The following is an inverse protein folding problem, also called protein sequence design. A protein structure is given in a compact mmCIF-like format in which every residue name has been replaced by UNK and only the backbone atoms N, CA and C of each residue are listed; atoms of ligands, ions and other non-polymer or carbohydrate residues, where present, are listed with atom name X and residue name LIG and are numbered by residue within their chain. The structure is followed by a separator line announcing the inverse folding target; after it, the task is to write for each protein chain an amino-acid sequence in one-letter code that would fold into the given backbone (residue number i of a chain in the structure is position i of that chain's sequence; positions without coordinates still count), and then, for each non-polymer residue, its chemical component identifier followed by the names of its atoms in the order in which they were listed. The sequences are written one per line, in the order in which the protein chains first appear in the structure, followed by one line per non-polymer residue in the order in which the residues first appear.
data_IF_743919017807
#
_entry.id   IF_743919017807
#
_cell.length_a   1.000
_cell.length_b   1.000
_cell.length_c   1.000
_cell.angle_alpha   90.00
_cell.angle_beta   90.00
_cell.angle_gamma   90.00
#
_symmetry.space_group_name_H-M   'P 1'
#
loop_
_entity.id
_entity.type
_entity.pdbx_description
1 polymer ?
#
# COMPACT_ATOMS: atom_id res chain seq x y z
N UNK A 1 -2.01 2.32 22.43
CA UNK A 1 -1.09 2.21 22.98
C UNK A 1 -0.23 3.61 22.31
N UNK A 2 0.53 3.12 20.65
CA UNK A 2 1.18 3.90 20.25
C UNK A 2 0.25 5.69 19.65
N UNK A 3 -0.90 5.90 19.53
CA UNK A 3 -1.45 6.96 19.34
C UNK A 3 -1.34 8.47 20.82
N UNK A 4 -0.82 7.31 22.00
CA UNK A 4 -0.53 8.24 23.02
C UNK A 4 0.72 8.39 22.93
N UNK A 5 1.69 7.52 22.85
CA UNK A 5 3.19 7.37 22.86
C UNK A 5 3.60 8.73 22.21
N UNK A 6 2.93 9.03 20.54
CA UNK A 6 3.39 10.03 19.79
C UNK A 6 3.59 11.39 20.60
N UNK A 7 2.75 11.76 21.58
CA UNK A 7 2.37 12.99 22.04
C UNK A 7 3.37 13.58 23.34
N UNK A 8 4.02 11.76 23.57
CA UNK A 8 4.92 11.93 24.61
C UNK A 8 6.50 11.95 24.42
N UNK A 9 6.96 11.94 23.43
CA UNK A 9 8.09 11.75 22.35
C UNK A 9 8.54 12.86 21.79
N UNK A 10 10.00 13.12 22.05
CA UNK A 10 10.63 14.34 21.51
C UNK A 10 10.34 14.42 20.01
N UNK A 11 10.02 15.58 19.28
CA UNK A 11 9.44 15.46 17.83
C UNK A 11 10.81 14.78 16.72
N UNK A 12 11.93 14.65 17.20
CA UNK A 12 13.21 14.41 16.49
C UNK A 12 12.94 13.17 16.25
N UNK A 13 11.83 12.28 17.20
CA UNK A 13 12.29 10.58 17.62
C UNK A 13 11.02 10.44 16.91
N UNK A 14 11.63 8.91 15.87
CA UNK A 14 10.64 8.07 15.05
C UNK A 14 10.18 7.33 16.24
N UNK A 15 8.98 6.39 15.74
CA UNK A 15 8.35 5.52 16.60
C UNK A 15 7.94 4.16 15.53
N UNK A 16 8.44 3.24 15.75
CA UNK A 16 7.69 1.93 15.30
C UNK A 16 7.64 0.71 15.88
N UNK A 17 6.52 0.34 16.22
CA UNK A 17 5.49 -0.55 17.34
C UNK A 17 5.66 -2.10 16.12
N UNK A 18 6.19 -2.77 16.48
CA UNK A 18 6.26 -4.43 15.70
C UNK A 18 5.53 -5.47 16.88
N UNK A 19 4.62 -6.20 15.96
CA UNK A 19 3.62 -6.72 17.02
C UNK A 19 3.76 -8.37 15.96
N UNK A 20 4.17 -9.66 16.80
CA UNK A 20 3.93 -11.05 16.09
C UNK A 20 2.30 -11.21 16.12
N UNK A 21 1.49 -10.79 16.46
CA UNK A 21 0.07 -10.75 16.19
C UNK A 21 -0.66 -9.69 17.05
N UNK A 22 -1.54 -10.09 16.37
CA UNK A 22 -2.70 -8.50 16.67
C UNK A 22 -4.23 -9.27 17.18
N UNK A 23 -4.43 -9.15 18.04
CA UNK A 23 -5.51 -9.75 18.36
C UNK A 23 -7.22 -8.40 18.03
N UNK A 24 -7.04 -7.41 17.78
CA UNK A 24 -7.72 -6.28 17.02
C UNK A 24 -7.07 -5.69 15.88
N UNK A 25 -6.81 -6.27 14.77
CA UNK A 25 -6.35 -6.05 13.92
C UNK A 25 -7.17 -4.84 12.67
N UNK A 26 -7.33 -4.38 12.42
CA UNK A 26 -8.04 -3.28 11.82
C UNK A 26 -7.18 -2.89 10.29
N UNK A 27 -8.55 -2.91 9.34
CA UNK A 27 -8.07 -2.54 7.81
C UNK A 27 -9.28 -1.05 7.72
N UNK A 28 -8.99 -0.97 6.78
CA UNK A 28 -9.92 0.15 5.94
C UNK A 28 -11.30 0.14 5.91
N UNK A 29 -12.34 0.81 6.32
CA UNK A 29 -13.56 0.72 5.86
C UNK A 29 -14.34 0.22 7.83
N UNK A 30 -13.74 -0.22 8.63
CA UNK A 30 -14.00 -1.21 9.69
C UNK A 30 -13.30 -2.56 9.43
N UNK A 31 -12.88 -2.77 8.24
CA UNK A 31 -12.75 -4.34 8.20
C UNK A 31 -11.56 -4.99 9.38
N UNK A 32 -12.26 -6.49 9.69
CA UNK A 32 -11.26 -6.58 10.60
C UNK A 32 -9.99 -7.17 9.88
N UNK A 33 -8.41 -6.99 10.36
CA UNK A 33 -7.01 -7.35 9.61
C UNK A 33 -6.93 -8.71 10.51
N UNK A 34 -6.75 -9.89 9.80
CA UNK A 34 -5.81 -10.99 10.20
C UNK A 34 -4.35 -11.32 10.17
N UNK A 35 -4.56 -12.03 10.97
CA UNK A 35 -2.86 -11.31 12.14
C UNK A 35 -2.32 -12.82 12.28
N UNK A 36 -2.44 -13.41 11.37
CA UNK A 36 -2.18 -14.85 12.42
C UNK A 36 0.08 -14.97 12.17
N UNK A 37 0.58 -15.49 13.61
CA UNK A 37 2.11 -15.90 13.25
C UNK A 37 2.57 -15.61 11.89
N UNK A 38 2.95 -15.17 11.61
CA UNK A 38 4.34 -15.16 10.55
C UNK A 38 4.13 -13.95 9.47
N UNK A 39 2.91 -12.78 10.02
CA UNK A 39 2.88 -11.98 9.36
C UNK A 39 3.90 -10.93 9.86
N UNK A 40 4.30 -9.83 8.69
CA UNK A 40 5.02 -8.51 8.97
C UNK A 40 4.06 -7.49 9.88
N UNK A 41 4.00 -7.25 10.46
CA UNK A 41 3.05 -6.48 11.11
C UNK A 41 3.65 -5.03 12.36
N UNK A 42 3.41 -4.02 11.35
CA UNK A 42 4.20 -2.84 12.15
C UNK A 42 3.45 -1.53 12.02
N UNK A 43 3.56 -0.83 13.14
CA UNK A 43 3.06 0.99 12.99
C UNK A 43 4.38 1.78 13.30
N UNK A 44 4.27 2.39 12.33
CA UNK A 44 5.19 3.87 12.42
C UNK A 44 4.46 4.89 12.67
N UNK A 45 5.02 5.67 13.28
CA UNK A 45 4.70 7.46 13.41
C UNK A 45 5.73 8.12 12.85
N UNK A 46 5.03 9.04 11.97
CA UNK A 46 5.69 9.91 11.67
C UNK A 46 5.48 11.11 11.53
N UNK A 47 5.82 12.25 11.19
CA UNK A 47 5.57 13.94 11.29
C UNK A 47 6.31 14.59 10.07
N UNK A 48 5.36 15.05 9.26
CA UNK A 48 5.13 15.84 7.82
C UNK A 48 4.84 17.27 8.14
N UNK A 49 5.97 17.94 7.94
CA UNK A 49 5.33 19.61 7.43
C UNK A 49 4.36 19.54 6.42
N UNK A 50 3.25 20.74 6.61
CA UNK A 50 2.16 20.69 5.67
C UNK A 50 2.42 21.52 4.70
N UNK A 51 3.33 22.47 4.62
CA UNK A 51 4.12 23.22 3.60
C UNK A 51 4.65 22.07 2.93
N UNK A 52 5.84 21.49 3.04
CA UNK A 52 6.25 20.43 2.10
C UNK A 52 5.25 19.74 1.38
N UNK A 53 6.33 19.31 -0.07
CA UNK A 53 5.15 18.79 -1.11
C UNK A 53 4.52 17.02 -0.56
N UNK A 54 4.77 16.67 0.59
CA UNK A 54 3.97 15.61 0.44
C UNK A 54 3.01 15.58 2.04
N UNK A 55 2.98 17.08 2.51
CA UNK A 55 2.04 17.81 3.58
C UNK A 55 0.91 18.02 2.77
N UNK A 56 1.19 18.91 1.12
CA UNK A 56 0.47 18.99 0.40
C UNK A 56 -0.51 18.02 -0.07
N UNK A 57 -0.15 16.67 -0.36
CA UNK A 57 -0.58 15.18 -0.74
C UNK A 57 -0.38 14.59 0.25
N UNK A 58 -0.80 14.40 1.46
CA UNK A 58 -1.14 13.15 2.44
C UNK A 58 -1.75 12.37 1.40
N UNK A 59 -2.40 11.93 1.19
CA UNK A 59 -2.84 10.45 0.48
C UNK A 59 -1.86 9.56 -0.40
N UNK A 60 -0.89 10.54 -0.72
CA UNK A 60 0.25 9.63 -1.27
C UNK A 60 0.70 8.64 -0.44
N UNK A 61 0.97 9.41 0.91
CA UNK A 61 1.63 8.04 1.91
C UNK A 61 1.39 6.84 1.77
N UNK A 62 -0.04 6.12 1.52
CA UNK A 62 -0.36 5.39 1.61
C UNK A 62 0.10 4.27 0.11
N UNK A 63 -0.01 5.29 -0.93
CA UNK A 63 0.66 4.57 -1.90
C UNK A 63 2.42 4.54 -2.19
N UNK A 64 3.03 5.29 -1.26
CA UNK A 64 4.78 4.99 -1.17
C UNK A 64 4.81 4.00 -0.42
N UNK A 65 4.22 3.47 0.99
CA UNK A 65 3.79 2.77 2.22
C UNK A 65 3.78 1.82 1.09
N UNK A 66 2.59 0.98 0.23
CA UNK A 66 2.36 -0.02 -0.75
C UNK A 66 3.38 -0.30 -1.35
N UNK A 67 4.09 0.31 -1.81
CA UNK A 67 5.27 0.75 -3.29
C UNK A 67 6.48 0.21 -1.90
N UNK A 68 6.71 0.56 -1.16
CA UNK A 68 7.94 0.27 0.09
C UNK A 68 7.93 -1.33 0.28
N UNK A 69 6.45 -1.50 0.07
CA UNK A 69 6.24 -3.00 0.82
C UNK A 69 6.42 -3.85 -0.48
N UNK A 70 6.40 -3.74 -1.53
CA UNK A 70 6.54 -4.42 -2.99
C UNK A 70 8.08 -4.57 -3.00
N UNK A 71 8.83 -3.49 -3.09
CA UNK A 71 10.52 -2.82 -3.37
C UNK A 71 11.14 -4.05 -2.62
N UNK A 72 10.83 -3.66 -1.00
CA UNK A 72 11.19 -4.72 0.21
C UNK A 72 11.49 -6.30 -0.42
N UNK A 73 10.90 -6.97 -1.18
CA UNK A 73 10.90 -8.01 -1.67
C UNK A 73 11.69 -7.92 -2.93
N UNK A 74 11.14 -7.08 -4.19
CA UNK A 74 11.18 -6.91 -5.88
C UNK A 74 12.50 -6.54 -6.01
N UNK A 75 13.39 -5.83 -4.77
CA UNK A 75 14.76 -5.36 -4.96
C UNK A 75 15.93 -6.13 -4.23
N UNK A 76 15.31 -7.43 -4.09
CA UNK A 76 16.33 -8.47 -3.81
C UNK A 76 16.94 -9.52 -5.51
N UNK A 77 17.96 -9.34 -5.43
CA UNK A 77 18.62 -9.95 -6.36
C UNK A 77 17.62 -11.66 -6.62
N UNK A 78 17.74 -11.96 -7.42
CA UNK A 78 16.53 -13.10 -7.89
C UNK A 78 14.97 -13.16 -8.09
N UNK A 79 14.98 -11.64 -6.87
CA UNK A 79 13.38 -11.60 -6.87
C UNK A 79 12.35 -10.91 -7.66
N UNK A 80 13.19 -10.09 -8.53
CA UNK A 80 12.10 -9.36 -9.56
C UNK A 80 11.56 -9.52 -10.64
N UNK A 81 11.20 -10.87 -10.87
CA UNK A 81 10.56 -11.53 -11.39
C UNK A 81 8.97 -11.78 -10.41
N UNK A 82 9.14 -12.03 -8.93
CA UNK A 82 7.80 -12.46 -8.43
C UNK A 82 6.92 -11.13 -8.37
N UNK A 83 5.76 -11.89 -9.01
CA UNK A 83 4.31 -10.91 -8.97
C UNK A 83 4.28 -10.28 -8.39
N UNK A 84 4.75 -9.52 -7.18
CA UNK A 84 4.36 -8.65 -6.33
C UNK A 84 3.66 -7.22 -6.80
N UNK A 85 2.88 -6.57 -6.62
CA UNK A 85 1.75 -5.66 -6.96
C UNK A 85 1.22 -4.88 -6.02
N UNK A 86 0.85 -3.35 -6.88
CA UNK A 86 -0.02 -2.73 -6.14
C UNK A 86 -1.19 -2.67 -6.32
N UNK A 87 -2.80 -2.81 -5.12
CA UNK A 87 -4.27 -2.55 -6.30
C UNK A 87 -4.26 -1.00 -5.22
N UNK A 88 -4.64 -0.37 -5.54
CA UNK A 88 -5.40 1.02 -5.44
C UNK A 88 -6.23 1.30 -4.70
N UNK A 89 -6.57 1.47 -3.42
CA UNK A 89 -5.13 2.52 -3.20
C UNK A 89 -4.04 1.61 -2.32
N UNK A 90 -4.26 0.78 -1.41
CA UNK A 90 -3.12 0.73 -0.83
C UNK A 90 -2.89 -0.82 -0.46
N UNK A 91 -3.07 -1.87 -1.48
CA UNK A 91 -3.67 -3.12 -1.03
C UNK A 91 -1.96 -3.26 -1.86
N UNK A 92 -1.53 -4.66 -1.28
CA UNK A 92 -0.67 -5.98 -1.96
C UNK A 92 -1.14 -6.98 -2.34
N UNK A 93 -1.03 -7.07 -3.74
CA UNK A 93 -1.23 -8.36 -4.56
C UNK A 93 0.06 -9.02 -4.75
N UNK A 94 -0.55 -10.79 -4.54
CA UNK A 94 0.21 -11.26 -6.13
C UNK A 94 -0.52 -11.56 -7.52
N UNK A 95 0.41 -11.05 -8.02
CA UNK A 95 -0.27 -10.93 -9.51
C UNK A 95 -1.78 -9.78 -9.29
N UNK A 96 -2.45 -10.52 -9.63
CA UNK A 96 -3.93 -9.50 -9.88
C UNK A 96 -5.20 -10.21 -8.40
N UNK A 97 -4.72 -11.43 -8.36
CA UNK A 97 -5.95 -12.12 -7.72
C UNK A 97 -5.69 -12.12 -6.58
N UNK A 98 -4.47 -12.22 -5.83
CA UNK A 98 -4.75 -12.94 -4.31
C UNK A 98 -3.84 -11.58 -3.25
N UNK A 99 -4.93 -11.57 -2.50
CA UNK A 99 -4.14 -10.40 -1.56
C UNK A 99 -3.48 -10.91 -0.59
N UNK A 100 -2.06 -9.98 -0.36
CA UNK A 100 -1.47 -10.52 0.51
C UNK A 100 -1.01 -9.77 1.41
N UNK A 101 -1.35 -8.09 1.66
CA UNK A 101 -1.21 -7.06 2.38
C UNK A 101 -1.76 -6.20 2.71
N UNK A 102 -2.07 -5.19 2.94
CA UNK A 102 -2.71 -3.86 3.13
C UNK A 102 -1.58 -2.91 4.34
N UNK A 103 -2.09 -1.73 3.88
CA UNK A 103 -1.41 0.01 4.37
C UNK A 103 -3.07 0.66 5.24
N UNK A 104 -2.74 0.98 6.44
CA UNK A 104 -3.56 1.90 6.96
C UNK A 104 -3.24 2.88 7.57
N UNK A 105 -3.27 4.62 7.01
CA UNK A 105 -3.10 5.55 7.10
C UNK A 105 -4.07 6.39 8.02
N UNK A 106 -3.87 6.40 9.26
CA UNK A 106 -4.29 7.63 9.68
C UNK A 106 -3.28 8.99 9.82
N UNK A 107 -3.83 10.03 9.66
CA UNK A 107 -3.22 11.31 9.83
C UNK A 107 -3.96 12.39 10.83
N UNK A 108 -3.15 13.05 11.73
CA UNK A 108 -3.97 14.17 12.75
C UNK A 108 -3.03 15.47 12.09
N UNK A 109 -3.53 16.14 11.62
CA UNK A 109 -2.87 17.61 11.42
C UNK A 109 -3.20 18.33 13.24
N UNK A 110 -2.07 18.77 13.84
CA UNK A 110 -1.41 19.56 14.83
C UNK A 110 -1.05 20.61 14.37
N UNK A 111 -1.28 22.19 14.45
CA UNK A 111 -0.61 23.25 13.78
C UNK A 111 -0.32 23.47 12.51
N UNK A 112 0.91 23.27 11.86
CA UNK A 112 1.29 22.83 10.94
C UNK A 112 2.17 21.49 10.50
N UNK A 113 1.60 20.49 11.14
CA UNK A 113 2.48 19.62 11.26
C UNK A 113 1.61 18.24 11.09
N UNK A 114 1.56 17.33 9.81
CA UNK A 114 1.12 15.94 10.43
C UNK A 114 1.46 15.41 10.80
N UNK A 115 0.81 14.19 12.12
CA UNK A 115 1.38 13.25 12.84
C UNK A 115 0.74 11.98 12.30
N UNK A 116 1.17 11.04 11.60
CA UNK A 116 0.99 10.08 10.69
C UNK A 116 0.99 8.90 11.18
N UNK A 117 -0.02 7.88 11.39
CA UNK A 117 0.18 6.69 11.85
C UNK A 117 -0.25 5.81 11.08
N UNK A 118 1.19 5.17 10.18
CA UNK A 118 1.03 4.17 8.83
C UNK A 118 1.62 2.78 9.79
N UNK A 119 0.07 1.62 10.12
CA UNK A 119 0.26 0.51 10.00
C UNK A 119 -0.13 0.00 8.61
N UNK A 120 1.09 -1.24 8.68
CA UNK A 120 1.12 -2.18 7.28
C UNK A 120 0.65 -3.33 8.11
N UNK A 121 0.41 -4.39 7.30
CA UNK A 121 0.49 -5.71 7.69
C UNK A 121 0.64 -6.63 6.24
N UNK A 122 2.09 -7.55 6.29
CA UNK A 122 2.35 -8.54 5.17
C UNK A 122 2.51 -10.12 5.21
N UNK A 123 1.91 -10.55 4.73
CA UNK A 123 2.06 -12.03 4.95
C UNK A 123 3.09 -12.68 4.84
N UNK A 124 3.71 -13.26 5.37
CA UNK A 124 5.11 -13.73 5.26
C UNK A 124 4.97 -15.08 4.89
N UNK A 125 5.56 -15.86 6.57
CA UNK A 125 5.33 -16.94 6.88
C UNK A 125 4.04 -17.31 7.48
N UNK A 126 3.10 -17.32 6.79
CA UNK A 126 1.46 -17.79 7.40
C UNK A 126 0.68 -18.10 6.51
N UNK A 127 0.95 -19.86 5.75
CA UNK A 127 0.06 -20.22 4.82
C UNK A 127 -0.96 -20.85 5.30
N UNK A 128 -1.56 -20.54 6.37
CA UNK A 128 -3.04 -20.94 6.56
C UNK A 128 -3.83 -19.44 8.18
N UNK A 129 -4.73 -18.76 7.95
CA UNK A 129 -5.67 -19.51 6.54
C UNK A 129 -5.75 -18.42 5.76
N UNK A 130 -4.86 -17.74 4.85
CA UNK A 130 -4.14 -17.30 4.20
C UNK A 130 -3.03 -17.13 3.48
N UNK A 131 -2.87 -17.24 1.99
CA UNK A 131 -1.46 -17.51 0.92
C UNK A 131 -0.80 -16.46 2.08
N UNK A 132 0.79 -16.86 1.48
CA UNK A 132 2.13 -15.46 2.02
C UNK A 132 2.91 -15.79 0.74
N UNK A 133 4.11 -15.02 1.14
CA UNK A 133 5.11 -14.67 0.05
C UNK A 133 5.91 -16.09 0.10
N UNK A 134 6.35 -16.46 1.23
CA UNK A 134 7.20 -17.55 0.97
C UNK A 134 6.45 -18.86 0.53
N UNK A 135 5.23 -19.24 0.33
CA UNK A 135 4.20 -20.23 -0.37
C UNK A 135 4.55 -19.65 -1.75
N UNK A 136 4.37 -18.44 -2.25
CA UNK A 136 4.92 -18.27 -3.62
C UNK A 136 5.84 -18.00 -4.12
N UNK A 137 7.55 -18.07 -3.08
CA UNK A 137 8.62 -18.22 -3.40
C UNK A 137 8.92 -19.59 -3.45
N UNK A 138 8.54 -21.01 -3.02
CA UNK A 138 8.88 -22.04 -3.20
C UNK A 138 7.96 -22.70 -4.34
N UNK A 139 6.92 -21.91 -4.78
CA UNK A 139 6.41 -22.27 -6.42
C UNK A 139 6.91 -21.73 -7.64
N UNK A 140 7.84 -20.25 -6.92
CA UNK A 140 8.69 -19.64 -7.95
C UNK A 140 9.55 -20.73 -8.22
N UNK A 141 10.46 -20.93 -7.20
CA UNK A 141 11.48 -21.87 -7.02
C UNK A 141 11.26 -23.00 -8.12
N UNK A 142 10.26 -23.59 -7.56
CA UNK A 142 9.65 -25.29 -8.24
C UNK A 142 9.73 -25.04 -9.63
N UNK A 143 8.78 -23.81 -10.33
CA UNK A 143 8.34 -23.73 -11.50
C UNK A 143 9.88 -23.03 -12.25
N UNK A 144 10.57 -22.12 -11.81
CA UNK A 144 11.54 -21.24 -12.45
C UNK A 144 12.98 -22.32 -12.29
N UNK A 145 12.89 -23.46 -11.63
CA UNK A 145 14.29 -24.10 -10.86
C UNK A 145 14.99 -23.06 -10.46
N UNK A 146 14.72 -22.45 -9.46
CA UNK A 146 15.57 -21.27 -8.79
C UNK A 146 15.18 -21.69 -7.32
N UNK A 147 16.43 -21.29 -6.71
CA UNK A 147 17.10 -21.12 -5.45
C UNK A 147 16.83 -20.31 -4.33
N UNK A 148 15.49 -19.20 -4.21
CA UNK A 148 15.43 -18.26 -3.35
C UNK A 148 15.32 -18.89 -2.35
N UNK A 149 15.53 -18.26 -1.43
CA UNK A 149 15.54 -17.84 -0.03
C UNK A 149 13.89 -17.48 0.58
N UNK A 150 13.65 -18.26 1.56
CA UNK A 150 12.11 -17.76 2.32
C UNK A 150 12.60 -16.55 3.35
N UNK A 151 11.77 -15.46 3.13
CA UNK A 151 12.10 -13.92 4.07
C UNK A 151 11.48 -14.31 5.16
N UNK A 152 12.03 -13.19 5.93
CA UNK A 152 11.32 -13.25 7.46
C UNK A 152 10.85 -12.28 7.57
N UNK A 153 9.47 -12.00 8.51
CA UNK A 153 8.92 -10.70 8.31
C UNK A 153 9.63 -9.56 9.13
N UNK A 154 10.70 -10.32 10.07
CA UNK A 154 11.84 -8.79 10.85
C UNK A 154 12.70 -8.00 9.70
N UNK A 155 13.46 -9.11 8.09
CA UNK A 155 13.95 -8.44 7.48
C UNK A 155 13.11 -7.64 6.64
N UNK A 156 11.61 -7.84 6.45
CA UNK A 156 10.36 -7.43 5.57
C UNK A 156 10.11 -6.00 6.41
N UNK A 157 10.30 -6.56 7.35
CA UNK A 157 9.67 -4.52 8.04
C UNK A 157 11.03 -3.89 7.74
N UNK A 158 11.85 -4.23 8.38
CA UNK A 158 12.92 -2.90 8.12
C UNK A 158 13.16 -2.60 6.79
N UNK A 159 13.52 -3.84 5.63
CA UNK A 159 13.50 -3.50 4.51
C UNK A 159 12.20 -2.42 3.83
N UNK A 160 11.25 -2.64 4.19
CA UNK A 160 9.85 -1.59 3.98
C UNK A 160 10.36 -0.09 5.00
N UNK A 161 11.16 -0.15 5.40
CA UNK A 161 11.10 0.85 6.56
C UNK A 161 12.42 2.38 5.82
N UNK A 162 12.79 1.25 5.34
CA UNK A 162 14.12 1.97 4.45
C UNK A 162 13.84 2.42 3.51
N UNK A 163 13.17 1.65 2.89
CA UNK A 163 12.41 1.92 1.25
C UNK A 163 11.42 3.20 1.34
N UNK A 164 10.46 3.25 2.56
CA UNK A 164 9.54 3.99 2.58
C UNK A 164 10.23 5.30 2.67
N UNK A 165 11.58 5.14 4.08
CA UNK A 165 12.71 6.41 3.78
C UNK A 165 12.70 7.20 2.97
N UNK A 166 13.47 6.38 1.84
CA UNK A 166 13.84 7.14 0.42
C UNK A 166 13.00 7.69 -0.45
N UNK A 167 11.78 6.63 -0.04
CA UNK A 167 10.13 7.21 -1.23
C UNK A 167 9.91 8.27 -0.63
N UNK A 168 9.70 8.57 0.75
CA UNK A 168 9.32 9.75 1.10
C UNK A 168 10.46 10.97 0.77
N UNK A 169 11.89 11.05 0.63
CA UNK A 169 12.64 12.00 0.22
C UNK A 169 12.48 11.99 -0.97
N UNK A 170 12.49 11.24 -2.05
CA UNK A 170 12.53 11.45 -3.63
C UNK A 170 10.69 12.66 -3.63
N UNK A 171 10.11 11.64 -2.82
CA UNK A 171 8.62 12.78 -3.03
C UNK A 171 8.35 14.13 -2.86
N UNK A 172 9.46 13.95 -1.48
CA UNK A 172 9.58 15.37 -1.25
C UNK A 172 10.70 16.38 -2.36
N UNK A 173 11.47 16.16 -2.91
CA UNK A 173 12.00 16.60 -4.17
C UNK A 173 11.73 16.74 -5.25
N UNK A 174 10.63 15.46 -5.22
CA UNK A 174 10.15 15.92 -6.96
C UNK A 174 8.78 15.60 -7.26
N UNK A 175 8.31 15.76 -5.94
CA UNK A 175 6.54 15.22 -5.78
C UNK A 175 6.27 14.29 -6.37
N UNK A 176 4.98 13.75 -6.98
CA UNK A 176 3.85 12.68 -7.37
C UNK A 176 4.83 12.12 -8.53
N UNK A 177 5.43 12.61 -9.36
CA UNK A 177 6.33 12.39 -10.91
C UNK A 177 7.87 11.73 -10.45
N UNK A 178 7.98 12.09 -8.87
CA UNK A 178 9.61 11.23 -8.57
C UNK A 178 8.90 10.07 -8.44
N UNK A 179 7.94 9.46 -8.05
CA UNK A 179 7.41 7.88 -7.35
C UNK A 179 6.50 7.28 -8.81
N UNK A 180 5.69 7.71 -9.35
CA UNK A 180 4.69 7.67 -9.97
C UNK A 180 5.23 5.99 -10.90
N UNK A 181 6.32 7.08 -11.78
CA UNK A 181 6.68 5.55 -12.97
C UNK A 181 7.33 4.31 -12.14
N UNK A 182 7.58 4.27 -10.70
CA UNK A 182 7.68 3.18 -9.76
C UNK A 182 6.57 2.00 -9.80
N UNK A 183 5.81 3.34 -9.26
CA UNK A 183 4.31 2.76 -8.92
C UNK A 183 3.66 2.34 -9.91
N UNK A 184 3.57 2.59 -11.14
CA UNK A 184 2.53 2.30 -12.24
C UNK A 184 4.03 1.11 -12.85
N UNK A 185 5.17 0.63 -12.82
CA UNK A 185 5.89 -0.59 -12.72
C UNK A 185 4.89 -1.31 -12.01
N UNK A 186 4.19 -1.75 -11.04
CA UNK A 186 3.95 -2.62 -10.04
C UNK A 186 2.35 -2.02 -9.62
N UNK A 187 1.42 -1.49 -10.23
CA UNK A 187 0.57 -1.75 -10.21
C UNK A 187 -0.42 -2.24 -11.20
N UNK A 188 -1.79 -2.71 -10.80
CA UNK A 188 -2.48 -3.45 -11.51
C UNK A 188 -3.63 -3.18 -12.28
N UNK A 189 -3.94 -1.87 -12.16
CA UNK A 189 -5.12 -1.08 -13.01
C UNK A 189 -4.66 -0.61 -14.52
N UNK A 190 -3.56 -0.79 -15.32
CA UNK A 190 -3.24 -0.31 -16.71
C UNK A 190 -4.38 -0.70 -17.20
N UNK A 191 -5.35 0.33 -18.01
CA UNK A 191 -6.15 -0.02 -18.76
C UNK A 191 -7.21 -0.83 -18.69
N UNK A 192 -7.29 -1.11 -17.38
CA UNK A 192 -8.56 -1.80 -16.82
C UNK A 192 -9.87 -1.41 -17.17
N UNK A 193 -10.84 -1.51 -17.60
CA UNK A 193 -11.97 -1.14 -17.65
C UNK A 193 -12.90 -1.28 -16.92
N UNK A 194 -13.69 -0.37 -16.62
CA UNK A 194 -14.81 -0.61 -15.47
C UNK A 194 -15.93 0.05 -15.47
N UNK A 195 -17.17 -0.61 -14.92
CA UNK A 195 -18.61 0.45 -14.73
C UNK A 195 -18.25 1.13 -13.45
N UNK A 196 -19.75 2.18 -13.53
CA UNK A 196 -19.32 2.97 -12.62
C UNK A 196 -20.87 3.37 -11.93
N UNK A 197 -20.70 3.43 -10.52
CA UNK A 197 -22.18 3.49 -9.95
C UNK A 197 -22.86 2.31 -9.71
N UNK A 198 -23.06 1.46 -10.44
CA UNK A 198 -23.46 0.03 -10.59
C UNK A 198 -23.25 -0.67 -12.19
N UNK A 199 -23.57 -1.71 -11.38
CA UNK A 199 -23.07 -3.28 -12.52
C UNK A 199 -23.39 -2.70 -14.49
N UNK A 200 -24.85 -2.06 -14.35
CA UNK A 200 -25.18 -1.54 -15.76
C UNK A 200 -24.79 -0.23 -16.15
N UNK A 201 -23.77 0.48 -15.40
CA UNK A 201 -23.37 1.99 -15.18
C UNK A 201 -22.71 2.51 -16.87
N UNK A 202 -22.54 3.83 -16.62
CA UNK A 202 -21.39 4.24 -17.52
C UNK A 202 -20.35 3.21 -17.76
N UNK A 203 -19.61 3.05 -18.85
CA UNK A 203 -18.08 2.09 -18.82
C UNK A 203 -17.25 3.15 -18.50
N UNK A 204 -15.97 2.98 -17.92
CA UNK A 204 -15.07 3.93 -17.99
C UNK A 204 -13.46 2.86 -17.99
N UNK A 205 -12.39 3.94 -18.39
CA UNK A 205 -11.18 3.38 -17.88
C UNK A 205 -10.56 3.77 -16.90
N UNK A 206 -9.73 2.96 -16.23
CA UNK A 206 -8.78 3.68 -15.18
C UNK A 206 -7.43 3.98 -15.87
N UNK A 207 -6.77 5.43 -15.87
CA UNK A 207 -6.21 6.27 -16.60
C UNK A 207 -5.30 6.43 -15.54
N UNK A 208 -4.84 6.59 -14.12
CA UNK A 208 -3.84 7.08 -13.48
C UNK A 208 -4.84 7.31 -12.21
N UNK A 209 -4.19 7.74 -11.21
CA UNK A 209 -3.95 8.36 -9.90
C UNK A 209 -3.90 9.75 -10.50
N UNK A 210 -4.60 11.06 -9.92
CA UNK A 210 -4.12 12.22 -10.14
C UNK A 210 -3.15 12.92 -9.24
N UNK A 211 -2.70 14.41 -9.04
CA UNK A 211 -1.92 14.78 -8.31
C UNK A 211 -1.88 14.71 -6.71
N UNK A 212 -3.01 14.20 -6.51
CA UNK A 212 -3.82 14.48 -4.82
C UNK A 212 -3.68 12.62 -4.75
N UNK A 213 -3.19 12.06 -5.49
CA UNK A 213 -3.31 10.11 -5.55
C UNK A 213 -4.59 9.69 -5.27
N UNK A 214 -5.68 10.65 -6.04
CA UNK A 214 -6.87 9.84 -6.35
C UNK A 214 -7.12 8.95 -7.36
N UNK A 215 -7.67 7.84 -7.85
CA UNK A 215 -7.91 7.08 -8.98
C UNK A 215 -9.04 7.59 -9.70
N UNK A 216 -8.02 8.09 -11.09
CA UNK A 216 -8.73 8.59 -12.33
C UNK A 216 -9.01 8.07 -13.35
N UNK A 217 -10.71 7.69 -13.76
CA UNK A 217 -11.25 7.23 -14.55
C UNK A 217 -11.42 8.19 -15.74
N UNK A 218 -11.60 7.62 -17.02
CA UNK A 218 -11.99 8.07 -18.05
C UNK A 218 -13.58 7.57 -18.67
N UNK A 219 -14.69 8.49 -18.32
CA UNK A 219 -15.78 8.03 -19.35
C UNK A 219 -15.66 8.26 -20.98
N UNK A 220 -16.29 6.90 -21.52
CA UNK A 220 -16.33 7.32 -22.99
C UNK A 220 -16.77 8.73 -23.34
N UNK A 221 -16.34 9.67 -24.68
CA UNK A 221 -17.15 10.56 -24.37
C UNK A 221 -16.66 11.84 -23.34
N UNK A 222 -16.32 11.38 -22.23
CA UNK A 222 -16.74 12.48 -21.35
C UNK A 222 -15.21 12.98 -20.98
N UNK A 223 -15.15 13.56 -19.80
CA UNK A 223 -13.98 13.94 -18.72
C UNK A 223 -13.26 13.30 -17.99
N UNK A 224 -11.79 13.72 -17.72
CA UNK A 224 -11.08 12.41 -16.72
C UNK A 224 -11.71 12.70 -15.62
N UNK A 225 -12.14 12.34 -14.46
CA UNK A 225 -12.98 12.11 -13.09
C UNK A 225 -11.47 11.89 -12.28
N UNK A 226 -11.98 12.34 -11.09
CA UNK A 226 -11.07 11.81 -9.73
C UNK A 226 -12.07 10.90 -8.88
N UNK A 227 -12.22 9.64 -8.45
CA UNK A 227 -12.28 8.72 -7.50
C UNK A 227 -11.54 8.72 -6.42
N UNK A 228 -12.49 9.30 -5.38
CA UNK A 228 -12.16 8.99 -3.81
C UNK A 228 -12.15 7.71 -3.05
N UNK A 229 -10.89 7.65 -2.42
CA UNK A 229 -11.22 5.67 -1.88
C UNK A 229 -11.92 5.80 -0.41
N UNK A 230 -12.59 7.02 0.01
CA UNK A 230 -13.24 6.69 1.15
C UNK A 230 -14.84 6.94 0.66
N UNK A 231 -15.26 7.63 -0.64
CA UNK A 231 -16.60 7.47 -0.66
C UNK A 231 -16.91 6.41 -1.68
N UNK A 232 -15.67 5.74 -1.99
CA UNK A 232 -16.23 4.78 -3.41
C UNK A 232 -15.36 2.98 -2.81
N UNK A 233 -16.28 2.37 -3.29
CA UNK A 233 -15.78 0.63 -3.55
C UNK A 233 -15.36 0.33 -4.50
N UNK A 234 -14.25 -0.40 -4.62
CA UNK A 234 -13.66 -0.99 -6.08
C UNK A 234 -13.93 -2.18 -5.87
N UNK A 235 -15.09 -3.00 -6.49
CA UNK A 235 -15.06 -4.10 -6.98
C UNK A 235 -14.32 -5.08 -7.74
N UNK A 236 -13.13 -5.43 -8.00
CA UNK A 236 -12.15 -6.28 -9.11
C UNK A 236 -12.92 -7.05 -9.62
N UNK A 237 -13.61 -8.12 -8.97
CA UNK A 237 -14.05 -9.77 -9.18
C UNK A 237 -15.44 -9.15 -10.52
N UNK A 238 -15.71 -7.47 -10.23
CA UNK A 238 -17.27 -7.04 -10.83
C UNK A 238 -16.60 -5.97 -12.07
N UNK A 239 -15.22 -5.61 -11.50
CA UNK A 239 -14.80 -4.28 -12.17
C UNK A 239 -15.72 -2.92 -11.92
N UNK A 240 -15.99 -2.99 -10.98
CA UNK A 240 -16.80 -2.11 -10.83
C UNK A 240 -16.70 -0.74 -9.50
N UNK A 241 -16.94 0.32 -9.43
CA UNK A 241 -16.66 1.32 -8.52
C UNK A 241 -18.05 2.18 -8.28
N UNK A 242 -18.14 1.88 -7.50
CA UNK A 242 -19.45 2.01 -6.18
C UNK A 242 -19.52 3.02 -5.46
N UNK A 243 -20.72 4.08 -5.28
CA UNK A 243 -20.22 5.00 -4.33
C UNK A 243 -20.09 4.20 -2.59
N UNK A 244 -19.92 4.71 -1.72
CA UNK A 244 -20.35 4.58 -0.04
C UNK A 244 -21.46 4.98 -0.15
#
# INVERSE_FOLDING_TARGET
LIGRLMFELPEEMGLIAVAVRQTQGKGRGGNAWLSPVGCALATLHISIPLHSNLGQRIPFIQHLVSLAVVESVRSLPGYEDIELRVKWPNDIYYSNLMKLGGVLVNSTLLETTFHILIGFGFNVNNSNPTICINDLIAKFNKEEGTALKPLSPDCLIARTVTALERLIDVFQEKGPNGVLPQYYKYWIHSGQQVRLRHERGPLAWIVGVDDCGYLQVHEEGGDVQSVHPDGNSFDMLRNLLVPK
#
